data_IF_009971763941
#
_entry.id   IF_009971763941
#
_cell.length_a   1.000
_cell.length_b   1.000
_cell.length_c   1.000
_cell.angle_alpha   90.00
_cell.angle_beta   90.00
_cell.angle_gamma   90.00
#
_symmetry.space_group_name_H-M   'P 1'
#
loop_
_entity.id
_entity.type
_entity.pdbx_description
1 polymer ?
#
# COMPACT_ATOMS: atom_id res chain seq x y z
N UNK A 1 9.60 -0.16 -21.42
CA UNK A 1 8.93 1.58 -21.11
C UNK A 1 7.47 1.63 -21.65
N UNK A 2 7.10 0.24 -22.00
CA UNK A 2 5.48 0.49 -22.10
C UNK A 2 4.67 0.26 -20.51
N UNK A 3 4.95 -0.58 -20.17
CA UNK A 3 4.55 -1.11 -18.43
C UNK A 3 4.54 0.06 -17.75
N UNK A 4 4.97 0.73 -17.82
CA UNK A 4 5.57 2.29 -16.69
C UNK A 4 4.09 3.28 -17.27
N UNK A 5 4.51 3.65 -18.15
CA UNK A 5 3.18 4.14 -18.85
C UNK A 5 1.63 3.41 -18.72
N UNK A 6 1.41 2.40 -19.07
CA UNK A 6 0.48 1.47 -18.84
C UNK A 6 -0.04 1.62 -16.87
N UNK A 7 1.01 1.45 -16.06
CA UNK A 7 0.80 1.63 -14.44
C UNK A 7 0.34 3.29 -14.36
N UNK A 8 0.82 4.00 -15.09
CA UNK A 8 -0.18 5.48 -14.99
C UNK A 8 -1.78 5.29 -15.01
N UNK A 9 -2.06 4.79 -16.49
CA UNK A 9 -3.40 4.92 -16.87
C UNK A 9 -4.08 3.55 -15.76
N UNK A 10 -3.51 2.90 -15.22
CA UNK A 10 -4.16 1.78 -14.54
C UNK A 10 -5.06 2.94 -12.93
N UNK A 11 -3.38 3.73 -12.40
CA UNK A 11 -3.42 4.58 -11.34
C UNK A 11 -5.02 5.37 -11.99
N UNK A 12 -4.89 6.50 -12.80
CA UNK A 12 -5.71 7.37 -13.71
C UNK A 12 -7.04 6.38 -13.56
N UNK A 13 -7.30 5.01 -14.21
CA UNK A 13 -8.33 4.43 -13.99
C UNK A 13 -9.23 4.21 -12.33
N UNK A 14 -8.59 3.93 -11.71
CA UNK A 14 -8.45 3.52 -10.16
C UNK A 14 -9.19 4.69 -9.05
N UNK A 15 -8.17 6.03 -10.02
CA UNK A 15 -8.80 7.22 -9.39
C UNK A 15 -10.12 7.91 -9.85
N UNK A 16 -10.78 7.16 -11.13
CA UNK A 16 -11.84 8.00 -11.33
C UNK A 16 -11.24 9.01 -12.61
N UNK A 17 -9.91 9.21 -12.70
CA UNK A 17 -9.59 10.30 -13.70
C UNK A 17 -9.16 9.81 -15.45
N UNK A 18 -9.07 10.89 -16.03
CA UNK A 18 -9.19 10.33 -17.23
C UNK A 18 -7.71 9.75 -17.85
N UNK A 19 -7.95 8.81 -18.84
CA UNK A 19 -6.80 8.28 -19.30
C UNK A 19 -5.42 8.83 -20.00
N UNK A 20 -4.47 8.95 -19.80
CA UNK A 20 -3.77 9.34 -20.37
C UNK A 20 -3.79 9.57 -22.03
N UNK A 21 -3.49 10.85 -22.58
CA UNK A 21 -3.24 10.49 -24.34
C UNK A 21 -2.10 9.34 -24.94
N UNK A 22 -3.13 8.80 -25.97
CA UNK A 22 -2.50 7.88 -26.57
C UNK A 22 -2.80 6.60 -25.71
N UNK A 23 -3.28 6.45 -24.74
CA UNK A 23 -3.91 4.89 -24.48
C UNK A 23 -5.75 5.30 -24.16
N UNK A 24 -5.85 3.97 -25.18
CA UNK A 24 -7.26 4.11 -24.97
C UNK A 24 -7.46 3.01 -24.24
N UNK A 25 -9.01 2.80 -23.42
CA UNK A 25 -9.38 1.92 -22.57
C UNK A 25 -9.39 0.02 -23.34
N UNK A 26 -9.33 0.11 -24.62
CA UNK A 26 -9.35 -1.06 -24.93
C UNK A 26 -8.06 -1.53 -25.55
N UNK A 27 -6.87 -0.53 -25.17
CA UNK A 27 -5.40 -0.79 -25.59
C UNK A 27 -5.09 -1.22 -24.06
N UNK A 28 -5.40 -0.59 -23.17
CA UNK A 28 -5.09 -0.87 -21.60
C UNK A 28 -5.69 -2.56 -21.10
N UNK A 29 -6.88 -2.57 -21.42
CA UNK A 29 -7.48 -3.91 -21.40
C UNK A 29 -6.42 -5.21 -22.53
N UNK A 30 -6.22 -4.69 -23.43
CA UNK A 30 -5.65 -5.22 -24.12
C UNK A 30 -3.81 -5.71 -23.44
N UNK A 31 -3.13 -4.95 -23.04
CA UNK A 31 -2.36 -5.29 -22.10
C UNK A 31 -1.92 -5.58 -20.96
N UNK A 32 -2.83 -5.50 -20.19
CA UNK A 32 -3.32 -6.83 -19.20
C UNK A 32 -3.89 -7.97 -19.57
N UNK A 33 -4.67 -8.54 -20.67
CA UNK A 33 -4.27 -9.43 -21.20
C UNK A 33 -3.41 -10.43 -21.66
N UNK A 34 -2.06 -9.46 -22.10
CA UNK A 34 -1.14 -10.56 -22.33
C UNK A 34 0.17 -10.10 -21.36
N UNK A 35 0.07 -9.00 -20.28
CA UNK A 35 1.01 -8.96 -19.50
C UNK A 35 0.73 -9.14 -18.01
N UNK A 36 1.58 -10.57 -17.21
CA UNK A 36 1.57 -10.97 -16.13
C UNK A 36 1.94 -9.73 -15.27
N UNK A 37 3.18 -9.27 -15.35
CA UNK A 37 3.14 -8.00 -14.24
C UNK A 37 1.86 -6.80 -14.29
N UNK A 38 1.51 -6.13 -15.20
CA UNK A 38 0.39 -5.27 -15.20
C UNK A 38 -0.48 -5.79 -14.43
N UNK A 39 -0.83 -7.27 -14.73
CA UNK A 39 -2.18 -7.54 -14.05
C UNK A 39 -2.03 -7.95 -12.39
N UNK A 40 -0.68 -8.57 -11.84
CA UNK A 40 -0.34 -8.94 -10.84
C UNK A 40 -0.23 -7.20 -9.84
N UNK A 41 0.21 -6.23 -10.68
CA UNK A 41 0.44 -4.44 -9.99
C UNK A 41 -1.22 -4.15 -10.07
N UNK A 42 -2.38 -4.62 -10.99
CA UNK A 42 -3.42 -3.84 -10.95
C UNK A 42 -4.18 -4.34 -9.94
N UNK A 43 -4.07 -5.61 -9.22
CA UNK A 43 -4.62 -6.58 -8.19
C UNK A 43 -4.17 -6.50 -6.92
N UNK A 44 -2.86 -5.91 -6.70
CA UNK A 44 -2.03 -5.09 -5.46
C UNK A 44 -2.48 -3.84 -5.20
N UNK A 45 -3.04 -3.12 -6.38
CA UNK A 45 -3.42 -1.62 -6.19
C UNK A 45 -4.97 -1.29 -5.99
N UNK A 46 -5.64 -2.50 -6.40
CA UNK A 46 -7.47 -2.06 -5.72
C UNK A 46 -7.05 -2.38 -4.10
N UNK A 47 -6.22 -3.46 -4.21
CA UNK A 47 -6.59 -4.35 -3.08
C UNK A 47 -6.09 -3.80 -1.54
N UNK A 48 -5.17 -2.52 -2.27
CA UNK A 48 -4.60 -1.38 -1.24
C UNK A 48 -5.67 -0.44 -1.15
N UNK A 49 -6.31 0.21 -2.39
CA UNK A 49 -7.41 1.23 -2.60
C UNK A 49 -8.54 0.64 -1.37
N UNK A 50 -8.79 -0.60 -1.60
CA UNK A 50 -9.92 -1.06 -1.13
C UNK A 50 -9.53 -1.21 0.50
N UNK A 51 -8.25 -1.48 0.75
CA UNK A 51 -7.59 -1.07 2.55
C UNK A 51 -7.84 0.21 2.73
N UNK A 52 -7.59 1.47 1.99
CA UNK A 52 -7.81 2.73 2.13
C UNK A 52 -9.29 2.88 2.76
N UNK A 53 -9.85 2.81 1.58
CA UNK A 53 -11.44 2.78 1.56
C UNK A 53 -11.74 2.41 3.12
N UNK A 54 -11.96 0.93 3.51
CA UNK A 54 -12.13 1.08 4.81
C UNK A 54 -11.31 1.24 5.89
N UNK A 55 -10.49 1.79 5.96
CA UNK A 55 -9.68 2.29 7.05
C UNK A 55 -10.37 3.87 6.94
N UNK A 56 -10.46 4.68 6.25
CA UNK A 56 -11.26 5.92 6.07
C UNK A 56 -12.89 5.57 6.48
N UNK A 57 -13.45 4.92 6.39
CA UNK A 57 -14.85 4.27 6.74
C UNK A 57 -15.15 4.01 8.31
N UNK A 58 -13.49 3.58 8.64
CA UNK A 58 -13.71 3.01 10.72
C UNK A 58 -13.15 4.59 10.83
N UNK A 59 -12.74 5.11 10.47
CA UNK A 59 -12.52 6.80 11.59
C UNK A 59 -13.33 7.28 11.25
N UNK A 60 -14.22 6.90 10.21
CA UNK A 60 -15.35 8.11 10.15
C UNK A 60 -16.36 7.69 11.09
N UNK A 61 -16.89 6.45 10.79
CA UNK A 61 -17.46 5.69 11.98
C UNK A 61 -17.12 5.82 13.18
N UNK A 62 -15.66 5.63 13.76
CA UNK A 62 -15.03 6.17 14.58
C UNK A 62 -15.60 7.56 15.68
N UNK A 63 -16.21 8.08 15.00
CA UNK A 63 -16.72 9.63 15.74
C UNK A 63 -16.81 9.27 17.27
N UNK A 64 -15.72 10.34 17.63
CA UNK A 64 -15.44 10.84 18.96
C UNK A 64 -16.65 9.68 20.13
N UNK A 65 -16.16 8.50 20.24
CA UNK A 65 -16.93 7.81 21.68
C UNK A 65 -15.56 7.94 22.27
N UNK A 66 -14.33 8.68 22.63
CA UNK A 66 -13.63 9.18 24.10
C UNK A 66 -14.77 8.68 24.52
N UNK A 67 -15.09 7.21 25.56
CA UNK A 67 -15.71 6.85 26.43
C UNK A 67 -13.96 7.21 27.00
N UNK A 68 -13.42 8.31 27.88
CA UNK A 68 -12.76 8.47 28.65
C UNK A 68 -12.91 7.21 30.16
N UNK A 69 -13.00 6.06 30.25
CA UNK A 69 -12.83 5.33 30.86
C UNK A 69 -11.53 5.53 31.44
N UNK A 70 -11.69 6.15 32.73
CA UNK A 70 -10.66 7.10 34.07
C UNK A 70 -10.94 8.33 34.30
N UNK A 71 -12.08 8.02 35.35
CA UNK A 71 -11.81 8.99 36.53
C UNK A 71 -12.87 8.79 37.21
N UNK A 72 -13.66 7.56 37.86
CA UNK A 72 -14.14 8.31 38.88
C UNK A 72 -13.76 8.62 40.55
N UNK A 73 -13.82 9.82 40.63
CA UNK A 73 -13.35 9.92 42.30
C UNK A 73 -13.55 8.69 43.20
N UNK A 74 -12.53 8.49 44.01
CA UNK A 74 -12.95 7.11 45.11
C UNK A 74 -13.82 8.06 46.22
N UNK A 75 -14.39 7.49 46.72
CA UNK A 75 -14.53 7.33 48.36
C UNK A 75 -14.42 5.76 49.04
N UNK A 76 -13.13 5.81 49.85
CA UNK A 76 -12.98 4.60 50.75
C UNK A 76 -13.35 3.61 50.82
N UNK A 77 -12.67 2.89 50.90
CA UNK A 77 -12.44 1.08 51.33
C UNK A 77 -11.35 -0.05 50.28
N UNK A 78 -10.68 -0.45 51.71
CA UNK A 78 -9.64 -1.22 51.01
C UNK A 78 -9.68 -2.78 51.67
N UNK A 79 -9.07 -3.75 51.56
CA UNK A 79 -8.01 -4.65 50.22
C UNK A 79 -8.27 -6.15 50.42
N UNK A 80 -7.92 -6.44 50.08
CA UNK A 80 -7.02 -7.68 48.77
C UNK A 80 -6.80 -9.16 48.76
N UNK A 81 -7.25 -10.00 47.61
CA UNK A 81 -7.00 -11.00 46.99
C UNK A 81 -6.84 -11.24 45.82
N UNK A 82 -5.41 -11.55 45.15
CA UNK A 82 -4.55 -12.64 44.38
C UNK A 82 -5.82 -13.26 42.92
N UNK A 83 -5.35 -12.87 42.09
CA UNK A 83 -5.72 -13.27 41.06
C UNK A 83 -5.35 -12.96 39.24
N UNK A 84 -3.82 -13.12 39.51
CA UNK A 84 -3.20 -13.71 38.00
C UNK A 84 -3.87 -13.09 36.44
N UNK A 85 -2.86 -12.69 35.73
CA UNK A 85 -2.75 -11.52 34.34
C UNK A 85 -3.06 -12.61 33.22
N UNK A 86 -3.44 -11.87 32.02
CA UNK A 86 -1.96 -11.95 31.30
C UNK A 86 -2.04 -10.47 30.48
N UNK A 87 -1.21 -9.99 30.30
CA UNK A 87 -0.38 -9.24 29.29
C UNK A 87 -1.50 -9.11 27.85
N UNK A 88 -2.27 -8.02 27.73
CA UNK A 88 -2.38 -7.50 25.79
C UNK A 88 -2.15 -5.83 25.89
N UNK A 89 -0.92 -5.28 25.98
CA UNK A 89 -0.24 -4.09 25.70
C UNK A 89 -1.30 -3.97 24.00
N UNK A 90 -1.81 -4.15 24.11
CA UNK A 90 -2.26 -2.85 22.32
C UNK A 90 -1.86 -2.30 22.73
N UNK A 91 -0.45 -1.70 21.83
CA UNK A 91 0.20 -0.45 21.82
C UNK A 91 -0.92 0.13 20.84
N UNK A 92 -1.92 1.21 21.19
CA UNK A 92 -2.13 2.57 20.45
C UNK A 92 -1.33 3.13 19.90
N UNK A 93 -0.91 2.68 18.56
CA UNK A 93 0.09 3.47 18.12
C UNK A 93 -0.74 5.29 17.58
N UNK A 94 -0.21 6.14 17.80
CA UNK A 94 -0.93 7.36 17.84
C UNK A 94 -0.27 7.58 16.57
N UNK A 95 -1.75 8.42 15.98
CA UNK A 95 -1.48 8.60 14.41
C UNK A 95 -0.20 10.13 14.24
N UNK A 96 1.03 10.00 14.34
CA UNK A 96 1.84 11.14 14.13
C UNK A 96 3.10 10.53 14.88
N UNK A 97 3.12 9.51 15.02
CA UNK A 97 4.79 8.42 15.41
C UNK A 97 5.47 7.92 13.85
N UNK A 98 6.58 8.97 13.52
CA UNK A 98 7.20 8.12 12.62
C UNK A 98 7.85 7.07 12.15
N UNK A 99 8.57 6.49 13.70
CA UNK A 99 8.75 5.24 13.79
C UNK A 99 7.81 4.21 13.42
N UNK A 100 6.47 4.20 13.76
CA UNK A 100 5.35 3.29 13.39
C UNK A 100 4.81 3.15 11.81
N UNK A 101 5.32 4.63 11.31
CA UNK A 101 4.73 4.43 9.67
C UNK A 101 6.59 3.53 8.59
N UNK A 102 7.48 3.85 9.73
CA UNK A 102 8.59 3.08 9.03
C UNK A 102 8.32 1.49 9.47
N UNK A 103 7.68 1.22 10.51
CA UNK A 103 7.91 -0.16 10.83
C UNK A 103 6.42 -1.23 9.81
N UNK A 104 5.39 0.33 9.49
CA UNK A 104 4.45 -0.30 8.42
C UNK A 104 5.08 -0.08 6.71
N UNK A 105 5.65 0.71 6.54
CA UNK A 105 6.70 0.36 5.14
C UNK A 105 7.37 -0.73 5.25
N UNK A 106 8.48 -0.71 6.61
CA UNK A 106 9.11 -2.52 6.80
C UNK A 106 8.49 -3.63 6.25
N UNK A 107 6.99 -3.47 6.47
CA UNK A 107 6.46 -4.70 6.30
C UNK A 107 5.62 -4.78 4.67
N UNK A 108 5.68 -3.49 4.51
CA UNK A 108 5.04 -3.62 2.33
C UNK A 108 6.75 -4.13 1.80
N UNK A 109 6.41 -5.27 1.99
CA UNK A 109 7.82 -5.89 0.60
C UNK A 109 8.25 -4.86 -0.64
N UNK A 110 9.18 -4.93 -0.81
CA UNK A 110 9.69 -3.93 -1.75
C UNK A 110 8.98 -4.82 -3.16
N UNK A 111 8.54 -4.29 -3.74
CA UNK A 111 8.02 -4.82 -5.52
C UNK A 111 9.16 -5.17 -6.19
N UNK A 112 10.11 -6.39 -6.27
CA UNK A 112 10.83 -6.52 -6.88
C UNK A 112 11.12 -5.96 -8.12
N UNK A 113 12.48 -4.97 -8.23
CA UNK A 113 12.75 -4.28 -9.48
C UNK A 113 12.56 -5.50 -10.71
N UNK A 114 11.99 -4.75 -11.86
CA UNK A 114 11.85 -6.14 -12.91
C UNK A 114 13.64 -6.38 -13.29
N UNK A 115 14.37 -7.53 -13.23
CA UNK A 115 15.51 -7.60 -13.45
C UNK A 115 15.66 -7.31 -14.82
N UNK A 116 17.01 -6.20 -14.80
CA UNK A 116 18.20 -5.57 -15.77
C UNK A 116 18.49 -6.48 -16.14
N UNK A 117 17.95 -6.67 -17.66
CA UNK A 117 18.19 -7.76 -18.50
C UNK A 117 19.22 -6.98 -19.38
N UNK A 118 20.41 -7.95 -19.18
CA UNK A 118 21.75 -8.04 -19.36
C UNK A 118 21.79 -7.52 -20.68
N UNK A 119 22.51 -5.68 -20.85
CA UNK A 119 22.73 -5.26 -21.52
C UNK A 119 24.32 -6.11 -22.23
N UNK A 120 23.84 -7.09 -23.71
CA UNK A 120 24.56 -7.20 -24.22
C UNK A 120 25.45 -6.22 -25.18
N UNK A 121 27.09 -6.00 -25.33
CA UNK A 121 27.56 -5.11 -25.70
C UNK A 121 27.60 -5.35 -27.31
N UNK A 122 26.61 -4.31 -27.92
CA UNK A 122 26.93 -4.35 -29.66
C UNK A 122 28.90 -4.27 -29.62
N UNK A 123 28.62 -5.47 -29.98
CA UNK A 123 30.42 -5.51 -31.25
C UNK A 123 30.16 -4.69 -32.20
N UNK A 124 30.28 -3.31 -32.40
CA UNK A 124 30.34 -2.27 -33.46
C UNK A 124 32.09 -2.78 -34.43
N UNK A 125 32.25 -4.10 -34.50
CA UNK A 125 33.50 -4.82 -35.68
C UNK A 125 33.28 -4.22 -36.55
N UNK A 126 33.90 -2.91 -36.75
CA UNK A 126 33.71 -2.57 -38.10
C UNK A 126 34.22 -3.15 -39.21
N UNK A 127 33.86 -3.09 -40.11
CA UNK A 127 34.13 -3.90 -41.05
C UNK A 127 34.19 -3.08 -42.53
N UNK A 128 34.98 -2.18 -43.04
CA UNK A 128 35.09 -1.21 -44.10
C UNK A 128 35.62 -2.04 -45.00
N UNK A 129 35.19 -2.63 -46.45
CA UNK A 129 35.93 -3.01 -47.59
C UNK A 129 35.93 -2.31 -48.75
N UNK A 130 36.68 -1.95 -49.37
CA UNK A 130 36.09 -1.31 -50.98
C UNK A 130 35.50 -1.87 -52.11
#
# INVERSE_FOLDING_TARGET
MLCSRIRTALSARLDGEELPPGITARGLDGHLADCPDCRAWDAQARALTAAIDRAAARAEGGGLRTRTAGAAPSDAGAPPSDGRAPAAGGTVVPLGDPAAVEALLARVRPVPAPDAAPTAPVDASGGRTH
#
